data_IF_782102936358
#
_entry.id   IF_782102936358
#
_cell.length_a   1.000
_cell.length_b   1.000
_cell.length_c   1.000
_cell.angle_alpha   90.00
_cell.angle_beta   90.00
_cell.angle_gamma   90.00
#
_symmetry.space_group_name_H-M   'P 1'
#
loop_
_entity.id
_entity.type
_entity.pdbx_description
1 polymer ?
#
# COMPACT_ATOMS: atom_id res chain seq x y z
N UNK A 1 -5.73 2.59 -4.18
CA UNK A 1 -4.44 3.66 -4.00
C UNK A 1 -5.28 4.28 -5.50
N UNK A 2 -5.01 3.79 -6.72
CA UNK A 2 -5.00 4.69 -7.92
C UNK A 2 -6.09 5.59 -7.71
N UNK A 3 -7.44 5.05 -7.49
CA UNK A 3 -8.60 5.95 -7.51
C UNK A 3 -9.31 6.67 -6.27
N UNK A 4 -7.84 6.71 -5.54
CA UNK A 4 -8.11 7.24 -3.89
C UNK A 4 -9.22 6.51 -2.96
N UNK A 5 -9.57 5.15 -3.42
CA UNK A 5 -10.15 4.11 -2.89
C UNK A 5 -9.22 3.46 -1.70
N UNK A 6 -8.73 3.93 -0.19
CA UNK A 6 -7.98 3.59 0.45
C UNK A 6 -8.91 2.07 1.84
N UNK A 7 -9.95 1.49 1.57
CA UNK A 7 -10.79 1.53 2.34
C UNK A 7 -10.18 -0.25 2.25
N UNK A 8 -10.18 -0.32 0.97
CA UNK A 8 -9.68 -2.23 0.62
C UNK A 8 -7.94 -2.16 1.61
N UNK A 9 -7.41 -1.31 1.68
CA UNK A 9 -5.84 -0.71 2.14
C UNK A 9 -6.31 -1.31 3.82
N UNK A 10 -6.84 -0.46 3.70
CA UNK A 10 -6.92 -0.52 5.78
C UNK A 10 -7.58 -1.65 6.06
N UNK A 11 -8.98 -2.68 5.69
CA UNK A 11 -9.56 -3.76 5.81
C UNK A 11 -8.54 -4.79 5.07
N UNK A 12 -7.79 -4.66 4.94
CA UNK A 12 -6.58 -5.78 4.23
C UNK A 12 -6.77 -7.42 4.28
N UNK A 13 -7.53 -7.32 5.82
CA UNK A 13 -7.30 -8.91 6.19
C UNK A 13 -8.52 -9.27 5.41
N UNK A 14 -9.59 -8.56 4.96
CA UNK A 14 -10.53 -8.80 4.26
C UNK A 14 -10.38 -9.75 2.58
N UNK A 15 -9.29 -8.99 1.89
CA UNK A 15 -8.82 -9.52 0.47
C UNK A 15 -7.91 -10.91 1.04
N UNK A 16 -8.27 -12.24 1.98
CA UNK A 16 -7.81 -13.45 1.78
C UNK A 16 -6.70 -13.43 2.29
N UNK A 17 -6.18 -15.38 2.34
CA UNK A 17 -5.14 -15.69 2.85
C UNK A 17 -3.83 -15.33 2.29
N UNK A 18 -3.94 -14.59 1.03
CA UNK A 18 -2.38 -14.12 0.50
C UNK A 18 -1.79 -12.58 1.41
N UNK A 19 -3.41 -11.87 1.33
CA UNK A 19 -2.88 -10.56 2.31
C UNK A 19 -2.38 -10.75 3.91
N UNK A 20 -2.75 -11.72 4.56
CA UNK A 20 -2.14 -12.30 5.78
C UNK A 20 -1.02 -12.93 5.70
N UNK A 21 -0.37 -13.23 4.78
CA UNK A 21 0.83 -13.95 4.58
C UNK A 21 2.01 -12.69 3.85
N UNK A 22 1.44 -12.06 3.00
CA UNK A 22 1.97 -10.91 2.82
C UNK A 22 2.22 -9.77 3.89
N UNK A 23 1.36 -9.51 4.76
CA UNK A 23 1.84 -8.43 6.05
C UNK A 23 1.24 -9.44 6.89
N UNK A 24 2.05 -10.28 7.78
CA UNK A 24 1.86 -10.58 8.97
C UNK A 24 1.69 -9.95 10.21
N UNK A 25 2.63 -9.04 10.24
CA UNK A 25 2.22 -8.10 11.25
C UNK A 25 2.22 -6.71 10.78
N UNK A 26 1.83 -5.37 11.68
CA UNK A 26 1.10 -4.62 10.70
C UNK A 26 2.29 -3.77 10.83
N UNK A 27 3.74 -3.85 10.91
CA UNK A 27 4.73 -3.08 11.55
C UNK A 27 5.64 -2.60 10.13
N UNK A 28 4.90 -2.92 9.30
CA UNK A 28 6.20 -2.45 7.35
C UNK A 28 4.67 -2.28 6.75
N UNK A 29 3.66 -2.56 6.80
CA UNK A 29 2.78 -1.74 6.19
C UNK A 29 2.17 -0.76 6.89
N UNK A 30 1.79 -0.50 8.12
CA UNK A 30 1.33 0.97 8.67
C UNK A 30 2.19 1.82 8.17
N UNK A 31 3.35 2.16 8.30
CA UNK A 31 3.98 3.52 6.98
C UNK A 31 3.38 3.69 5.62
N UNK A 32 2.78 2.91 4.92
CA UNK A 32 2.13 3.53 3.93
C UNK A 32 0.82 3.46 3.83
N UNK A 33 0.25 2.98 5.10
CA UNK A 33 -1.13 3.54 5.53
C UNK A 33 -0.98 5.32 6.04
N UNK A 34 -0.13 5.66 6.93
CA UNK A 34 0.27 7.10 7.39
C UNK A 34 0.08 8.01 6.26
N UNK A 35 1.32 7.42 4.83
CA UNK A 35 1.45 8.24 3.99
C UNK A 35 0.17 8.34 3.05
N UNK A 36 -0.43 7.09 2.95
CA UNK A 36 -1.10 7.44 1.47
C UNK A 36 -2.96 7.68 2.10
N UNK A 37 -3.07 8.17 3.73
CA UNK A 37 -4.05 8.95 4.64
C UNK A 37 -3.78 10.32 4.01
N UNK A 38 -2.74 10.76 3.51
CA UNK A 38 -2.31 12.17 3.49
C UNK A 38 -2.71 13.11 1.79
N UNK A 39 -3.63 12.06 1.45
CA UNK A 39 -3.90 12.27 -0.47
C UNK A 39 -5.03 13.02 -0.37
N UNK A 40 -5.03 14.15 -0.43
CA UNK A 40 -6.43 14.92 -0.91
C UNK A 40 -6.83 14.49 -2.13
N UNK A 41 -8.68 14.82 -2.05
CA UNK A 41 -9.25 14.42 -3.38
C UNK A 41 -8.69 15.36 -4.48
N UNK A 42 -8.23 14.55 -5.21
CA UNK A 42 -7.78 15.22 -6.98
C UNK A 42 -6.55 15.02 -6.90
N UNK A 43 -5.56 14.73 -5.56
CA UNK A 43 -4.12 14.48 -6.13
C UNK A 43 -3.95 13.59 -6.58
N UNK A 44 -2.86 13.73 -7.86
CA UNK A 44 -2.38 12.34 -8.19
C UNK A 44 -1.87 11.41 -7.58
N UNK A 45 -1.41 10.16 -7.78
CA UNK A 45 -0.61 9.32 -7.11
C UNK A 45 0.12 8.72 -8.54
N UNK A 46 1.62 8.55 -8.14
CA UNK A 46 2.17 7.83 -9.41
C UNK A 46 3.21 6.77 -8.57
N UNK A 47 3.59 5.54 -8.91
CA UNK A 47 4.41 4.77 -8.41
C UNK A 47 5.84 4.93 -9.67
N UNK A 48 6.88 5.03 -9.00
CA UNK A 48 8.28 5.76 -9.07
C UNK A 48 9.41 4.41 -8.95
N UNK A 49 8.73 3.59 -7.89
CA UNK A 49 9.50 2.84 -7.95
C UNK A 49 8.56 1.05 -7.82
N UNK A 50 8.51 -0.30 -8.56
CA UNK A 50 7.94 -1.40 -9.05
C UNK A 50 9.27 -2.37 -8.47
N UNK A 51 9.15 -3.36 -7.89
CA UNK A 51 9.39 -4.86 -8.55
C UNK A 51 9.48 -5.32 -6.63
N UNK A 52 9.79 -6.80 -7.06
CA UNK A 52 9.93 -7.53 -5.34
C UNK A 52 11.38 -7.71 -5.55
N UNK A 53 12.06 -7.64 -4.05
CA UNK A 53 13.65 -8.01 -4.19
C UNK A 53 13.34 -9.38 -3.54
N UNK A 54 14.55 -10.47 -3.01
CA UNK A 54 14.45 -11.64 -2.76
C UNK A 54 13.32 -12.74 -2.81
N UNK A 55 12.67 -12.40 -3.89
CA UNK A 55 11.28 -12.80 -4.31
C UNK A 55 9.97 -12.63 -3.18
N UNK A 56 10.08 -11.82 -2.27
CA UNK A 56 8.68 -11.24 -1.66
C UNK A 56 9.00 -9.74 -0.87
N UNK A 57 10.06 -9.31 -1.05
CA UNK A 57 10.21 -8.02 -0.30
C UNK A 57 9.58 -7.23 -1.61
N UNK A 58 8.63 -6.43 -1.26
CA UNK A 58 7.84 -5.18 -2.25
C UNK A 58 8.85 -4.17 -2.01
N UNK A 59 9.43 -3.72 -3.15
CA UNK A 59 9.87 -1.89 -3.14
C UNK A 59 9.18 -1.34 -3.75
N UNK A 60 7.82 -1.46 -3.39
CA UNK A 60 6.51 -0.62 -4.28
C UNK A 60 6.76 0.68 -3.51
N UNK A 61 7.47 1.80 -4.36
CA UNK A 61 7.29 3.28 -3.89
C UNK A 61 5.87 4.11 -4.70
N UNK A 62 5.27 4.87 -4.01
CA UNK A 62 4.35 5.92 -4.45
C UNK A 62 4.43 7.32 -3.76
N UNK A 63 4.19 8.29 -4.52
CA UNK A 63 4.56 9.68 -4.89
C UNK A 63 2.93 10.12 -4.68
N UNK A 64 2.28 10.69 -3.64
CA UNK A 64 0.96 11.99 -3.91
C UNK A 64 1.46 13.58 -3.93
N UNK A 65 0.82 13.87 -5.26
CA UNK A 65 1.01 15.47 -5.96
C UNK A 65 1.96 15.16 -6.66
#
# INVERSE_FOLDING_TARGET
MLRGEHAGLIQYLGNGKAAALAVPTLDHYLPMIYAIALQKKGEPLTFFHEGFQHGSISMRGFQIG
#
